data_IF_744801509784
#
_entry.id   IF_744801509784
#
_cell.length_a   1.000
_cell.length_b   1.000
_cell.length_c   1.000
_cell.angle_alpha   90.00
_cell.angle_beta   90.00
_cell.angle_gamma   90.00
#
_symmetry.space_group_name_H-M   'P 1'
#
loop_
_entity.id
_entity.type
_entity.pdbx_description
1 polymer ?
#
# COMPACT_ATOMS: atom_id res chain seq x y z
N UNK A 1 18.76 -7.92 20.05
CA UNK A 1 19.76 -6.62 19.80
C UNK A 1 20.41 -5.75 21.07
N UNK A 2 21.03 -5.19 21.32
CA UNK A 2 21.80 -4.05 21.96
C UNK A 2 21.19 -2.64 21.42
N UNK A 3 20.74 -1.84 21.85
CA UNK A 3 20.32 -0.74 21.42
C UNK A 3 20.99 0.80 22.06
N UNK A 4 22.14 1.39 21.78
CA UNK A 4 22.62 2.99 22.75
C UNK A 4 21.27 3.86 22.31
N UNK A 5 20.47 3.25 23.26
CA UNK A 5 19.51 4.71 23.78
C UNK A 5 20.09 5.96 23.58
N UNK A 6 21.27 6.21 24.17
CA UNK A 6 21.75 7.64 24.45
C UNK A 6 22.28 8.43 23.01
N UNK A 7 22.72 7.50 22.14
CA UNK A 7 22.89 8.08 20.42
C UNK A 7 21.47 7.86 20.19
N UNK A 8 20.49 7.15 19.96
CA UNK A 8 19.61 7.08 19.07
C UNK A 8 18.60 8.00 19.44
N UNK A 9 18.68 8.78 20.88
CA UNK A 9 18.25 9.91 21.29
C UNK A 9 18.50 10.94 20.42
N UNK A 10 19.62 11.14 20.07
CA UNK A 10 20.30 12.19 19.41
C UNK A 10 20.15 12.70 18.39
N UNK A 11 19.84 11.75 17.44
CA UNK A 11 19.62 11.41 15.83
C UNK A 11 18.54 12.45 15.24
N UNK A 12 18.63 12.76 13.89
CA UNK A 12 17.79 13.50 13.72
C UNK A 12 16.24 13.29 13.64
N UNK A 13 16.55 12.03 13.15
CA UNK A 13 15.09 11.14 12.68
C UNK A 13 14.43 11.16 14.27
N UNK A 14 14.95 10.56 15.28
CA UNK A 14 14.03 10.50 16.49
C UNK A 14 13.54 11.95 17.21
N UNK A 15 14.42 12.89 17.30
CA UNK A 15 14.04 14.46 17.07
C UNK A 15 13.12 14.47 16.53
N UNK A 16 12.62 14.59 15.44
CA UNK A 16 11.66 15.06 14.01
C UNK A 16 10.66 14.48 14.62
N UNK A 17 10.48 12.78 15.22
CA UNK A 17 9.33 12.28 15.44
C UNK A 17 9.04 12.51 16.76
N UNK A 18 9.66 12.92 17.73
CA UNK A 18 9.37 13.39 19.01
C UNK A 18 8.94 14.64 19.09
N UNK A 19 9.24 15.65 18.32
CA UNK A 19 8.63 16.76 18.08
C UNK A 19 7.50 17.02 17.59
N UNK A 20 7.29 15.99 16.65
CA UNK A 20 5.73 15.85 15.94
C UNK A 20 4.87 15.06 16.55
N UNK A 21 5.38 14.06 17.90
CA UNK A 21 4.21 13.81 18.76
C UNK A 21 4.19 14.02 20.07
N UNK A 22 5.33 15.72 20.83
CA UNK A 22 5.02 16.56 21.46
C UNK A 22 3.79 17.07 20.63
N UNK A 23 4.18 18.07 19.74
CA UNK A 23 3.23 19.05 19.11
C UNK A 23 1.66 18.45 19.38
N UNK A 24 1.39 16.99 18.77
CA UNK A 24 0.05 16.36 18.93
C UNK A 24 -0.27 16.76 20.33
N UNK A 25 0.60 15.79 20.85
CA UNK A 25 0.27 15.21 22.74
C UNK A 25 -0.16 16.95 23.45
N UNK A 26 0.65 17.87 23.07
CA UNK A 26 0.21 18.88 24.03
C UNK A 26 -0.89 19.58 23.25
N UNK A 27 -1.86 19.30 21.98
CA UNK A 27 -2.69 19.82 21.66
C UNK A 27 -3.65 18.52 22.12
N UNK A 28 -3.70 17.71 22.13
CA UNK A 28 -4.77 16.26 22.73
C UNK A 28 -5.75 16.79 23.88
N UNK A 29 -6.81 16.80 23.57
CA UNK A 29 -7.45 17.60 24.74
C UNK A 29 -8.29 19.33 24.79
N UNK A 30 -7.46 20.09 24.01
CA UNK A 30 -7.71 21.40 24.44
C UNK A 30 -8.57 21.74 23.02
N UNK A 31 -8.86 20.51 22.09
CA UNK A 31 -9.67 21.16 20.65
C UNK A 31 -11.11 20.46 21.15
N UNK A 32 -11.77 21.75 20.66
CA UNK A 32 -13.40 21.39 20.75
C UNK A 32 -14.05 19.89 20.07
N UNK A 33 -13.05 19.05 19.16
CA UNK A 33 -13.40 17.70 18.54
C UNK A 33 -11.63 17.40 18.97
N UNK A 34 -11.22 16.85 20.17
CA UNK A 34 -10.03 16.32 20.63
C UNK A 34 -9.74 15.04 19.65
N UNK A 35 -9.09 15.20 18.86
CA UNK A 35 -8.80 14.18 17.84
C UNK A 35 -8.43 12.73 18.40
N UNK A 36 -7.56 12.59 19.15
CA UNK A 36 -6.76 11.21 19.89
C UNK A 36 -6.84 11.81 21.25
N UNK A 37 -6.76 10.92 22.17
CA UNK A 37 -6.16 10.70 23.67
C UNK A 37 -4.78 10.68 23.47
N UNK A 38 -3.74 11.76 24.28
CA UNK A 38 -1.90 11.64 24.68
C UNK A 38 -1.65 9.74 24.79
N UNK A 39 -2.27 8.72 25.48
CA UNK A 39 -2.40 7.47 25.58
C UNK A 39 -1.92 7.04 24.33
N UNK A 40 -2.85 7.36 23.32
CA UNK A 40 -2.40 6.51 21.69
C UNK A 40 -1.34 7.29 21.10
N UNK A 41 -1.01 8.53 21.48
CA UNK A 41 0.14 9.23 20.88
C UNK A 41 1.43 8.48 21.42
N UNK A 42 1.08 8.30 22.51
CA UNK A 42 2.56 7.36 23.25
C UNK A 42 2.21 6.06 22.75
N UNK A 43 1.40 5.34 22.57
CA UNK A 43 1.14 3.92 21.82
C UNK A 43 1.88 4.05 20.65
N UNK A 44 1.32 5.19 20.32
CA UNK A 44 1.79 5.02 18.57
C UNK A 44 3.46 5.33 18.33
N UNK A 45 4.09 6.24 19.31
CA UNK A 45 5.22 6.42 19.33
C UNK A 45 6.29 5.48 19.62
N UNK A 46 5.60 4.64 20.66
CA UNK A 46 6.55 3.44 21.37
C UNK A 46 5.91 2.22 19.54
N UNK A 47 5.03 2.19 19.38
CA UNK A 47 4.96 1.68 18.26
C UNK A 47 5.97 1.19 17.18
N UNK A 48 6.04 2.80 16.77
CA UNK A 48 7.32 3.12 15.39
C UNK A 48 8.49 2.89 15.99
N UNK A 49 8.98 3.18 17.21
CA UNK A 49 10.50 3.02 17.66
C UNK A 49 10.33 1.16 17.49
N UNK A 50 9.43 0.64 18.00
CA UNK A 50 9.33 -0.67 17.81
C UNK A 50 9.56 -1.63 16.81
N UNK A 51 8.82 -0.67 15.47
CA UNK A 51 9.00 -1.23 14.12
C UNK A 51 10.33 -0.86 13.33
N UNK A 52 11.37 -0.02 14.02
CA UNK A 52 12.35 0.45 13.59
C UNK A 52 13.45 -0.28 14.37
N UNK A 53 13.42 -1.19 15.35
CA UNK A 53 13.88 -2.03 16.02
C UNK A 53 13.59 -3.34 15.32
N UNK A 54 12.84 -4.17 14.52
CA UNK A 54 12.14 -4.98 14.15
C UNK A 54 12.60 -5.24 12.91
N UNK A 55 13.00 -3.72 12.11
CA UNK A 55 13.35 -3.66 10.79
C UNK A 55 14.98 -3.66 11.09
N UNK A 56 15.77 -3.16 11.65
CA UNK A 56 16.95 -3.17 11.84
C UNK A 56 17.38 -4.93 12.17
N UNK A 57 16.74 -5.44 13.06
CA UNK A 57 16.99 -6.71 12.69
C UNK A 57 16.77 -7.69 11.68
N UNK A 58 15.56 -7.32 11.32
CA UNK A 58 15.03 -8.11 9.50
C UNK A 58 16.00 -7.84 8.06
N UNK A 59 16.09 -6.36 8.57
CA UNK A 59 17.44 -6.18 7.69
C UNK A 59 19.04 -5.87 7.83
N UNK A 60 19.32 -6.47 8.70
CA UNK A 60 21.14 -6.39 9.08
C UNK A 60 20.81 -5.07 9.73
N UNK A 61 20.27 -3.49 9.66
CA UNK A 61 20.25 -2.80 9.80
C UNK A 61 20.40 -1.90 11.17
N UNK A 62 21.31 -0.76 11.55
CA UNK A 62 20.77 -0.07 13.03
C UNK A 62 19.70 0.61 13.21
N UNK A 63 18.77 0.44 13.90
CA UNK A 63 17.49 0.91 14.00
C UNK A 63 17.06 2.73 13.46
N UNK A 64 18.26 3.69 14.09
CA UNK A 64 18.38 5.21 13.76
C UNK A 64 18.62 5.27 12.16
N UNK A 65 19.02 4.60 11.65
CA UNK A 65 19.78 4.28 10.20
C UNK A 65 17.91 4.05 9.78
N UNK A 66 17.72 3.39 9.94
CA UNK A 66 16.06 2.69 9.63
C UNK A 66 14.75 4.02 10.13
N UNK A 67 15.24 4.56 10.86
CA UNK A 67 14.28 5.87 11.39
C UNK A 67 14.61 6.86 10.44
N UNK A 68 16.02 7.24 10.43
CA UNK A 68 15.93 8.37 9.46
C UNK A 68 15.34 8.36 7.59
N UNK A 69 15.64 7.14 7.54
CA UNK A 69 15.39 6.63 6.10
C UNK A 69 13.95 6.60 6.03
N UNK A 70 12.86 6.19 7.14
CA UNK A 70 11.76 6.63 7.46
C UNK A 70 10.99 8.38 7.68
N UNK A 71 11.67 8.73 8.41
CA UNK A 71 11.47 10.10 8.59
C UNK A 71 11.80 11.31 7.53
N UNK A 72 12.76 10.77 7.02
CA UNK A 72 13.59 11.48 5.43
C UNK A 72 12.61 11.16 4.61
N UNK A 73 11.32 10.25 4.13
CA UNK A 73 10.56 9.95 3.28
C UNK A 73 9.35 10.19 4.02
N UNK A 74 8.81 10.79 5.06
CA UNK A 74 7.72 12.01 5.79
C UNK A 74 7.49 13.06 5.23
N UNK A 75 6.47 12.98 4.28
CA UNK A 75 5.43 14.38 3.97
C UNK A 75 4.31 14.42 4.55
N UNK A 76 3.83 14.01 5.08
CA UNK A 76 2.79 14.50 5.59
C UNK A 76 2.66 13.92 7.29
N UNK A 77 1.69 13.88 8.11
CA UNK A 77 1.13 14.07 9.14
C UNK A 77 1.34 12.26 9.85
N UNK A 78 2.29 12.44 10.92
CA UNK A 78 3.15 10.93 11.37
C UNK A 78 2.32 10.00 12.02
N UNK A 79 0.91 10.38 11.99
CA UNK A 79 0.54 9.40 12.95
C UNK A 79 -0.35 8.16 11.44
N UNK A 80 -0.40 9.16 10.59
CA UNK A 80 -0.56 8.79 9.50
C UNK A 80 0.39 7.93 8.39
N UNK A 81 1.49 8.25 8.45
CA UNK A 81 2.16 7.63 7.85
C UNK A 81 2.79 6.89 8.38
N UNK A 82 3.07 6.62 9.79
CA UNK A 82 3.25 5.37 10.74
C UNK A 82 2.05 4.31 10.82
N UNK A 83 1.41 4.06 9.64
CA UNK A 83 0.39 2.95 9.59
C UNK A 83 0.90 1.17 9.33
N UNK A 84 -0.35 0.49 10.07
CA UNK A 84 0.29 -0.88 9.72
C UNK A 84 0.77 -1.41 8.01
N UNK A 85 -0.28 -0.98 7.41
CA UNK A 85 -0.29 -0.75 6.08
C UNK A 85 0.80 0.07 5.19
N UNK A 86 1.48 0.65 5.60
CA UNK A 86 3.22 1.47 5.38
C UNK A 86 3.82 1.04 5.95
N UNK A 87 3.72 0.64 7.59
CA UNK A 87 4.53 -0.38 7.57
C UNK A 87 4.84 -1.69 8.05
N UNK A 88 4.52 -2.62 7.55
CA UNK A 88 4.23 -4.32 7.31
C UNK A 88 5.21 -4.60 8.35
N UNK A 89 4.71 -5.56 9.13
CA UNK A 89 5.21 -6.59 9.63
C UNK A 89 6.33 -7.70 9.13
N UNK A 90 7.61 -7.19 8.77
CA UNK A 90 8.34 -8.28 7.81
C UNK A 90 8.69 -9.59 8.66
N UNK A 91 7.57 -10.38 8.23
CA UNK A 91 8.03 -12.24 9.46
C UNK A 91 9.29 -12.80 8.63
N UNK A 92 9.95 -13.25 8.62
CA UNK A 92 11.66 -14.08 8.55
C UNK A 92 11.46 -15.24 8.18
N UNK A 93 9.66 -15.41 8.03
CA UNK A 93 9.72 -16.86 7.13
C UNK A 93 8.78 -16.40 5.47
N UNK A 94 8.42 -15.19 5.66
CA UNK A 94 8.05 -14.51 4.28
C UNK A 94 9.05 -13.22 3.59
N UNK A 95 10.22 -13.61 4.15
CA UNK A 95 11.38 -13.16 3.49
C UNK A 95 11.72 -13.88 2.72
N UNK A 96 11.48 -13.91 1.36
CA UNK A 96 12.02 -14.86 0.17
C UNK A 96 13.79 -15.03 0.44
N UNK A 97 13.84 -16.14 0.72
CA UNK A 97 15.39 -16.25 0.87
C UNK A 97 16.18 -15.86 -0.62
N UNK A 98 14.78 -15.85 -1.86
CA UNK A 98 15.73 -16.00 -2.90
C UNK A 98 15.26 -14.43 -3.27
N UNK A 99 16.24 -13.85 -3.95
CA UNK A 99 16.16 -12.58 -4.39
C UNK A 99 15.38 -13.23 -5.66
N UNK A 100 14.59 -11.33 -6.44
CA UNK A 100 13.91 -11.35 -7.10
C UNK A 100 14.43 -11.75 -8.71
N UNK A 101 15.53 -12.80 -8.91
CA UNK A 101 16.15 -13.85 -9.51
C UNK A 101 15.57 -15.01 -9.77
N UNK A 102 14.46 -15.48 -9.27
CA UNK A 102 13.87 -16.75 -9.76
C UNK A 102 13.46 -16.33 -11.19
N UNK A 103 13.59 -17.11 -12.70
CA UNK A 103 13.53 -17.09 -13.30
C UNK A 103 11.91 -17.28 -13.28
N UNK A 104 11.10 -16.60 -13.82
CA UNK A 104 9.03 -16.82 -13.70
C UNK A 104 8.60 -16.24 -12.16
N UNK A 105 9.04 -14.82 -12.07
CA UNK A 105 8.22 -13.71 -10.98
C UNK A 105 8.08 -12.61 -11.46
N UNK A 106 8.04 -12.60 -12.51
CA UNK A 106 7.12 -11.61 -13.54
C UNK A 106 5.65 -12.42 -13.65
N UNK A 107 4.93 -13.33 -13.20
CA UNK A 107 4.14 -13.92 -13.19
C UNK A 107 2.66 -13.63 -11.90
N UNK A 108 3.36 -12.79 -10.84
CA UNK A 108 2.86 -12.86 -9.87
C UNK A 108 2.51 -10.87 -9.71
N UNK A 109 2.77 -10.19 -10.53
CA UNK A 109 2.72 -8.74 -10.99
C UNK A 109 1.97 -8.42 -12.46
N UNK A 110 1.57 -9.43 -13.24
CA UNK A 110 0.66 -9.22 -14.03
C UNK A 110 -0.55 -9.41 -13.41
N UNK A 111 -1.36 -8.56 -13.93
CA UNK A 111 -2.94 -8.13 -13.78
C UNK A 111 -3.80 -7.94 -12.66
N UNK A 112 -4.07 -6.66 -12.29
CA UNK A 112 -4.43 -5.91 -11.93
C UNK A 112 -5.66 -6.54 -12.83
N UNK A 113 -6.73 -6.63 -12.44
CA UNK A 113 -7.74 -6.30 -13.41
C UNK A 113 -8.77 -5.41 -13.63
N UNK A 114 -7.83 -4.17 -13.74
CA UNK A 114 -8.19 -3.13 -14.27
C UNK A 114 -9.22 -3.90 -15.89
N UNK A 115 -10.25 -3.81 -16.04
CA UNK A 115 -11.33 -4.53 -17.53
C UNK A 115 -10.55 -3.23 -17.99
N UNK A 116 -9.70 -3.77 -18.90
CA UNK A 116 -9.46 -2.78 -20.10
C UNK A 116 -11.15 -2.37 -20.92
N UNK A 117 -10.88 -1.29 -21.14
CA UNK A 117 -12.16 -0.61 -21.66
C UNK A 117 -12.87 -1.52 -22.87
N UNK A 118 -11.74 -1.71 -23.91
CA UNK A 118 -12.12 -2.86 -24.83
C UNK A 118 -12.92 -4.25 -24.83
N UNK A 119 -12.66 -4.74 -23.35
CA UNK A 119 -13.30 -5.92 -22.31
C UNK A 119 -15.03 -6.10 -22.58
N UNK A 120 -15.57 -4.71 -22.45
CA UNK A 120 -16.69 -4.45 -22.02
C UNK A 120 -17.48 -4.36 -23.83
N UNK A 121 -16.87 -3.74 -24.82
CA UNK A 121 -17.12 -3.47 -26.13
C UNK A 121 -17.26 -4.85 -26.51
N UNK A 122 -16.21 -5.34 -26.45
CA UNK A 122 -16.06 -7.30 -27.23
C UNK A 122 -17.29 -8.17 -26.53
N UNK A 123 -17.47 -7.95 -25.04
CA UNK A 123 -18.29 -8.44 -24.64
C UNK A 123 -19.70 -8.64 -25.48
N UNK A 124 -20.19 -6.96 -25.29
CA UNK A 124 -21.67 -6.45 -25.87
C UNK A 124 -21.39 -7.14 -27.32
N UNK A 125 -20.50 -7.32 -28.37
CA UNK A 125 -20.59 -7.28 -29.69
C UNK A 125 -20.84 -8.91 -30.04
N UNK A 126 -20.25 -9.62 -29.34
CA UNK A 126 -20.12 -10.92 -28.76
C UNK A 126 -21.60 -11.47 -28.44
N UNK A 127 -21.90 -10.57 -27.43
CA UNK A 127 -23.51 -11.25 -27.15
C UNK A 127 -24.35 -10.68 -28.22
N UNK A 128 -24.27 -9.33 -29.06
CA UNK A 128 -24.84 -9.22 -30.19
C UNK A 128 -25.14 -9.96 -31.71
N UNK A 129 -23.39 -10.64 -31.76
CA UNK A 129 -23.94 -11.58 -32.57
C UNK A 129 -24.48 -13.07 -32.06
N UNK A 130 -24.28 -13.17 -30.65
CA UNK A 130 -25.00 -14.72 -30.38
C UNK A 130 -26.94 -14.54 -30.42
N UNK A 131 -26.92 -13.21 -30.35
CA UNK A 131 -28.70 -12.83 -30.41
C UNK A 131 -28.97 -13.09 -31.57
N UNK A 132 -27.91 -12.42 -33.08
CA UNK A 132 -28.15 -12.66 -33.86
C UNK A 132 -28.12 -14.21 -34.66
N UNK A 133 -27.47 -14.74 -34.24
CA UNK A 133 -26.94 -16.43 -34.71
C UNK A 133 -28.23 -17.05 -34.83
N UNK A 134 -29.22 -17.17 -33.62
CA UNK A 134 -30.84 -17.49 -33.55
C UNK A 134 -31.79 -16.77 -34.39
N UNK A 135 -31.35 -15.99 -34.50
CA UNK A 135 -32.39 -15.38 -35.52
C UNK A 135 -32.81 -16.03 -37.26
N UNK A 136 -33.46 -16.19 -37.98
CA UNK A 136 -33.28 -16.35 -38.87
C UNK A 136 -32.97 -15.28 -39.98
N UNK A 137 -32.02 -15.19 -40.78
CA UNK A 137 -31.83 -14.12 -41.57
C UNK A 137 -32.93 -13.59 -42.50
N UNK A 138 -33.11 -12.11 -42.13
CA UNK A 138 -34.77 -11.94 -42.92
C UNK A 138 -33.72 -11.10 -44.09
N UNK A 139 -34.11 -11.84 -45.03
CA UNK A 139 -34.13 -11.54 -46.49
C UNK A 139 -34.87 -10.20 -46.51
N UNK A 140 -34.25 -9.03 -47.04
CA UNK A 140 -35.13 -8.00 -47.24
C UNK A 140 -35.34 -7.99 -48.58
N UNK A 141 -36.89 -7.66 -48.93
CA UNK A 141 -37.45 -7.72 -50.12
C UNK A 141 -36.55 -7.52 -51.53
N UNK A 142 -36.01 -6.57 -51.49
CA UNK A 142 -34.67 -6.76 -52.86
C UNK A 142 -34.29 -7.86 -53.13
N UNK A 143 -33.70 -8.53 -51.70
CA UNK A 143 -32.93 -9.76 -51.99
C UNK A 143 -33.49 -11.06 -51.85
N UNK A 144 -34.82 -10.99 -52.09
CA UNK A 144 -35.92 -12.12 -52.70
C UNK A 144 -36.52 -12.18 -53.47
N UNK A 145 -36.35 -10.82 -54.36
CA UNK A 145 -36.51 -10.77 -55.66
C UNK A 145 -35.39 -11.19 -56.52
N UNK A 146 -34.33 -11.54 -56.17
CA UNK A 146 -33.24 -11.55 -56.45
C UNK A 146 -32.59 -12.80 -56.44
N UNK A 147 -33.39 -13.76 -56.18
CA UNK A 147 -33.63 -15.20 -56.24
C UNK A 147 -32.42 -16.27 -55.59
N UNK A 148 -31.91 -15.91 -54.22
CA UNK A 148 -31.51 -15.72 -53.41
C UNK A 148 -32.06 -16.80 -51.77
#
# INVERSE_FOLDING_TARGET
MNVDWKYFSQTKGYKSLKEAYMGDARMAGKETRPMRNKEEFYKKFQWVISRCIHYGQALNKQPWDVLEELESKRNYWWFSYYQESNQPKIRPESISKKPMHIRGIKKYYKNGRLPDSNTRVNQRIGDHLRKQRNKKPRWTAKRKSLGY
#
